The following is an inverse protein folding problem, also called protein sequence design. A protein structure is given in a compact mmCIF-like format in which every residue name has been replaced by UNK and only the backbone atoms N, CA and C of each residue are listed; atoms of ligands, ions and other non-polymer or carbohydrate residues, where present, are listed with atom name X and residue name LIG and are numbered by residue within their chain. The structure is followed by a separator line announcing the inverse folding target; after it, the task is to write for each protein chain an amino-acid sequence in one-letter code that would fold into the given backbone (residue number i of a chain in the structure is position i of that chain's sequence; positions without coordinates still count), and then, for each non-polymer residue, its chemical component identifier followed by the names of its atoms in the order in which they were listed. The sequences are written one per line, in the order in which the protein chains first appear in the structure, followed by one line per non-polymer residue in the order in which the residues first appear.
data_IF_367084173208
#
_entry.id   IF_367084173208
#
_cell.length_a   1.000
_cell.length_b   1.000
_cell.length_c   1.000
_cell.angle_alpha   90.00
_cell.angle_beta   90.00
_cell.angle_gamma   90.00
#
_symmetry.space_group_name_H-M   'P 1'
#
loop_
_entity.id
_entity.type
_entity.pdbx_description
1 polymer ?
#
# COMPACT_ATOMS: atom_id res chain seq x y z
N UNK A 1 -2.80 -19.06 10.43
CA UNK A 1 -3.21 -18.79 9.60
C UNK A 1 -3.30 -17.35 8.86
N UNK A 2 -3.68 -16.57 9.27
CA UNK A 2 -2.82 -14.89 8.89
C UNK A 2 -1.73 -14.75 9.21
N UNK A 3 -1.23 -14.62 10.33
CA UNK A 3 -0.13 -14.34 10.97
C UNK A 3 1.50 -15.07 10.15
N UNK A 4 0.91 -16.21 10.04
CA UNK A 4 2.40 -17.28 8.86
C UNK A 4 2.35 -16.67 7.92
N UNK A 5 1.18 -16.39 7.20
CA UNK A 5 1.80 -15.72 5.54
C UNK A 5 2.03 -14.44 5.66
N UNK A 6 1.92 -13.38 6.84
CA UNK A 6 2.55 -12.53 6.97
C UNK A 6 4.06 -12.31 7.94
N UNK A 7 4.27 -13.44 8.81
CA UNK A 7 5.97 -13.73 8.56
C UNK A 7 6.84 -14.17 7.32
N UNK A 8 6.12 -13.99 6.25
CA UNK A 8 7.04 -14.38 5.02
C UNK A 8 7.47 -13.16 5.09
N UNK A 9 6.84 -11.97 4.77
CA UNK A 9 6.97 -10.60 4.73
C UNK A 9 7.74 -9.63 5.78
N UNK A 10 8.41 -10.75 7.06
CA UNK A 10 8.94 -10.21 8.24
C UNK A 10 10.76 -9.69 7.85
N UNK A 11 10.88 -9.19 6.49
CA UNK A 11 11.95 -9.16 6.29
C UNK A 11 12.61 -7.71 7.47
N UNK A 12 14.21 -8.08 7.49
CA UNK A 12 15.02 -7.53 8.52
C UNK A 12 14.52 -7.43 10.03
N UNK A 13 13.97 -8.74 9.98
CA UNK A 13 13.42 -8.89 11.27
C UNK A 13 12.45 -7.27 12.02
N UNK A 14 11.89 -7.19 10.99
CA UNK A 14 10.56 -6.10 11.49
C UNK A 14 9.30 -6.61 11.72
N UNK A 15 9.29 -6.34 12.70
CA UNK A 15 7.99 -6.93 13.16
C UNK A 15 6.93 -6.03 13.44
N UNK A 16 7.02 -4.95 12.63
CA UNK A 16 5.60 -3.82 12.88
C UNK A 16 4.64 -4.57 12.07
N UNK A 17 3.35 -4.47 12.45
CA UNK A 17 2.14 -5.31 11.11
C UNK A 17 1.91 -4.15 10.51
N UNK A 18 1.67 -2.79 10.25
CA UNK A 18 1.53 -2.06 9.53
C UNK A 18 2.26 -2.38 8.30
N UNK A 19 3.76 -2.50 8.36
CA UNK A 19 4.95 -2.74 7.58
C UNK A 19 4.48 -4.26 6.33
N UNK A 20 4.78 -5.10 7.53
CA UNK A 20 4.08 -6.53 6.90
C UNK A 20 2.85 -6.22 6.25
N UNK A 21 1.58 -6.16 6.25
CA UNK A 21 0.66 -5.77 5.48
C UNK A 21 0.97 -5.14 4.43
N UNK A 22 1.83 -3.76 4.54
CA UNK A 22 1.86 -2.83 3.11
C UNK A 22 3.00 -3.74 2.60
N UNK A 23 3.77 -4.66 3.23
CA UNK A 23 4.82 -5.35 2.20
C UNK A 23 3.97 -6.94 1.47
N UNK A 24 3.06 -7.09 2.15
CA UNK A 24 2.08 -7.92 1.31
C UNK A 24 1.06 -7.22 0.48
N UNK A 25 0.66 -6.68 1.02
CA UNK A 25 -0.08 -5.22 -0.50
C UNK A 25 0.73 -5.12 -1.46
N UNK A 26 2.35 -5.19 -1.39
CA UNK A 26 3.12 -5.19 -2.50
C UNK A 26 3.16 -6.35 -3.46
N UNK A 27 3.63 -7.46 -2.54
CA UNK A 27 3.98 -8.93 -3.18
C UNK A 27 3.49 -10.15 -2.50
N UNK A 28 2.24 -10.18 -1.92
CA UNK A 28 1.08 -11.15 -2.14
C UNK A 28 0.02 -11.00 -2.65
N UNK A 29 -0.60 -12.22 -2.70
CA UNK A 29 -1.87 -12.38 -3.50
C UNK A 29 -2.84 -11.42 -3.37
N UNK A 30 -3.17 -10.42 -3.81
CA UNK A 30 -4.25 -9.41 -3.49
C UNK A 30 -5.91 -9.83 -2.92
N UNK A 31 -6.27 -11.40 -3.54
CA UNK A 31 -7.06 -11.76 -3.20
C UNK A 31 -7.63 -12.22 -1.74
N UNK A 32 -5.94 -12.20 -1.42
CA UNK A 32 -6.19 -13.20 0.40
C UNK A 32 -6.09 -12.01 1.15
N UNK A 33 -5.38 -10.62 0.74
CA UNK A 33 -4.97 -9.48 1.16
C UNK A 33 -6.59 -8.95 1.36
N UNK A 34 -7.95 -9.08 0.51
CA UNK A 34 -8.94 -8.41 0.96
C UNK A 34 -9.92 -9.31 1.35
N UNK A 35 -9.61 -10.79 1.34
CA UNK A 35 -10.35 -11.39 2.62
C UNK A 35 -9.84 -11.74 3.99
N UNK A 36 -8.53 -10.77 4.40
CA UNK A 36 -7.99 -11.03 5.53
C UNK A 36 -8.13 -9.69 6.58
N UNK A 37 -7.85 -8.38 5.56
CA UNK A 37 -7.97 -7.37 6.41
C UNK A 37 -9.58 -6.52 5.69
N UNK A 38 -10.29 -5.65 6.91
CA UNK A 38 -10.70 -4.33 6.52
C UNK A 38 -10.55 -3.19 5.83
N UNK A 39 -11.40 -2.82 4.65
CA UNK A 39 -11.29 -2.23 3.23
C UNK A 39 -10.44 -1.13 4.25
N UNK A 40 -11.26 -0.26 5.17
CA UNK A 40 -10.84 0.95 5.54
C UNK A 40 -9.26 0.68 6.03
N UNK A 41 -8.69 -0.18 7.11
CA UNK A 41 -7.44 -0.54 7.33
C UNK A 41 -6.13 -0.73 5.57
N UNK A 42 -6.59 -1.09 5.00
CA UNK A 42 -5.91 -1.30 3.49
C UNK A 42 -6.54 -0.06 2.93
N UNK A 43 -7.07 0.73 2.79
CA UNK A 43 -7.13 2.29 2.79
C UNK A 43 -6.43 3.07 3.21
N UNK A 44 -6.37 2.98 4.65
CA UNK A 44 -5.57 4.12 5.47
C UNK A 44 -4.39 3.83 5.28
N UNK A 45 -3.65 2.32 5.30
CA UNK A 45 -2.14 2.20 4.74
C UNK A 45 -1.59 2.18 3.32
N UNK A 46 -3.23 2.40 2.33
CA UNK A 46 -2.26 2.88 0.93
C UNK A 46 -2.04 4.13 0.53
N UNK A 47 -3.22 4.97 1.61
CA UNK A 47 -3.09 6.30 1.47
C UNK A 47 -1.57 6.55 1.94
N UNK A 48 -1.28 6.06 3.22
CA UNK A 48 -0.11 6.53 4.41
C UNK A 48 1.18 6.36 3.32
N UNK A 49 0.82 5.59 3.06
CA UNK A 49 2.21 4.67 2.28
C UNK A 49 2.07 4.87 0.44
N UNK A 50 1.18 5.51 -0.57
CA UNK A 50 0.79 5.73 -2.18
C UNK A 50 2.04 5.48 -2.86
N UNK A 51 3.32 6.33 -1.82
CA UNK A 51 4.10 6.75 -2.77
C UNK A 51 5.19 5.30 -2.75
N UNK A 52 4.79 3.95 -2.00
CA UNK A 52 5.79 2.84 -1.93
C UNK A 52 5.21 1.80 -2.90
N UNK A 53 4.34 2.19 -3.94
CA UNK A 53 3.40 1.77 -5.07
C UNK A 53 3.54 2.58 -6.11
N UNK A 54 3.69 1.22 -7.08
CA UNK A 54 4.41 1.77 -8.55
C UNK A 54 2.59 1.85 -9.20
N UNK A 55 3.31 2.60 -10.09
CA UNK A 55 1.95 3.29 -10.94
C UNK A 55 0.55 2.08 -11.22
N UNK A 56 1.14 0.65 -11.64
CA UNK A 56 0.23 -0.18 -12.19
C UNK A 56 -0.51 -1.04 -10.55
N UNK A 57 -0.05 -0.72 -9.56
CA UNK A 57 -0.32 -1.42 -8.40
C UNK A 57 -1.20 0.02 -7.46
N UNK A 58 -0.84 1.05 -7.90
CA UNK A 58 -1.53 2.31 -7.78
C UNK A 58 -3.35 2.41 -8.31
N UNK A 59 -3.64 1.86 -9.56
CA UNK A 59 -4.48 1.73 -9.73
C UNK A 59 -5.53 0.89 -9.68
N UNK A 60 -4.71 -0.06 -9.43
CA UNK A 60 -4.91 -1.60 -8.70
C UNK A 60 -5.94 -1.10 -7.46
N UNK A 61 -5.41 -0.95 -6.63
CA UNK A 61 -5.04 -0.52 -5.16
C UNK A 61 -6.58 0.21 -5.04
N UNK A 62 -6.76 1.39 -6.02
CA UNK A 62 -6.99 2.82 -6.00
C UNK A 62 -8.99 2.30 -6.26
N UNK A 63 -8.86 1.79 -7.53
CA UNK A 63 -10.05 0.94 -7.78
C UNK A 63 -10.65 0.31 -6.71
N UNK A 64 -9.57 -1.06 -6.08
CA UNK A 64 -9.88 -2.49 -5.43
C UNK A 64 -10.48 -1.13 -3.87
N UNK A 65 -10.19 -0.29 -3.70
CA UNK A 65 -10.69 0.22 -2.34
C UNK A 65 -11.12 1.20 -2.52
N UNK A 66 -11.66 1.88 -3.42
CA UNK A 66 -12.61 2.91 -4.01
C UNK A 66 -11.93 4.29 -3.28
N UNK A 67 -11.31 4.46 -3.41
CA UNK A 67 -10.41 5.50 -3.42
C UNK A 67 -10.60 6.60 -4.09
N UNK A 68 -11.00 7.88 -4.01
CA UNK A 68 -11.25 8.98 -4.86
C UNK A 68 -9.91 9.43 -5.38
N UNK A 69 -9.65 9.98 -6.76
CA UNK A 69 -8.82 10.68 -6.75
C UNK A 69 -8.39 12.12 -5.63
N UNK A 70 -9.25 12.51 -5.52
CA UNK A 70 -9.13 13.65 -3.96
C UNK A 70 -7.93 13.49 -3.23
N UNK A 71 -8.66 12.43 -2.47
CA UNK A 71 -7.84 11.41 -1.67
C UNK A 71 -6.25 10.96 -1.42
N UNK A 72 -6.18 10.53 -3.26
CA UNK A 72 -4.59 10.24 -3.94
C UNK A 72 -4.21 11.83 -3.88
N UNK A 73 -4.54 12.79 -4.01
CA UNK A 73 -4.50 13.94 -4.65
C UNK A 73 -3.26 14.46 -2.81
N UNK A 74 -4.47 14.31 -1.80
CA UNK A 74 -4.24 14.56 -0.86
C UNK A 74 -2.98 14.03 -0.38
N UNK A 75 -2.70 12.75 0.06
CA UNK A 75 -2.24 12.12 0.22
C UNK A 75 -0.76 12.09 -0.75
N UNK A 76 -0.42 12.48 -1.83
CA UNK A 76 0.56 12.58 -2.70
C UNK A 76 1.27 14.04 -2.30
N UNK A 77 0.31 14.68 -1.90
CA UNK A 77 0.73 16.52 -1.87
C UNK A 77 1.51 16.00 0.04
N UNK A 78 0.85 15.48 0.78
CA UNK A 78 1.89 15.31 2.03
C UNK A 78 3.01 14.22 1.48
N UNK A 79 3.22 13.82 0.66
CA UNK A 79 4.48 12.95 0.40
C UNK A 79 5.40 13.59 -0.17
N UNK A 80 5.78 14.47 -0.15
CA UNK A 80 7.04 15.54 -0.29
C UNK A 80 7.72 14.75 -1.68
N UNK A 81 8.10 13.90 -1.79
CA UNK A 81 8.98 12.71 -3.14
C UNK A 81 8.25 12.97 -4.06
N UNK A 82 6.73 13.03 -4.18
CA UNK A 82 6.20 13.30 -5.77
C UNK A 82 6.73 14.13 -6.48
N UNK A 83 7.03 15.52 -5.25
CA UNK A 83 7.42 16.99 -6.24
C UNK A 83 9.34 16.72 -6.60
N UNK A 84 9.55 15.52 -6.40
CA UNK A 84 11.17 15.64 -7.29
C UNK A 84 11.26 14.91 -8.08
N UNK A 85 10.13 14.27 -8.90
CA UNK A 85 10.72 13.61 -10.16
C UNK A 85 10.93 14.52 -11.25
N UNK A 86 12.29 15.30 -11.02
CA UNK A 86 12.70 15.41 -12.06
C UNK A 86 13.84 14.60 -12.76
N UNK A 87 13.24 14.39 -13.75
CA UNK A 87 13.52 13.97 -14.76
C UNK A 87 12.47 12.74 -15.74
N UNK A 88 12.16 13.81 -17.04
CA UNK A 88 11.81 13.28 -17.59
C UNK A 88 12.70 12.41 -18.83
N UNK A 89 12.37 11.59 -19.44
CA UNK A 89 13.36 11.06 -20.50
C UNK A 89 12.38 10.49 -21.47
#
# INVERSE_FOLDING_TARGET
MKEDRLKKFAWDKIQNEEELILRAMLYDDPQWILKSFSKDLLKNLFLKHIHRFERENRSFWSLVLEVSNEEIEQASKRSFRESSKLLSY
#
